data_IF_699096172222
#
_entry.id   IF_699096172222
#
_cell.length_a   1.000
_cell.length_b   1.000
_cell.length_c   1.000
_cell.angle_alpha   90.00
_cell.angle_beta   90.00
_cell.angle_gamma   90.00
#
_symmetry.space_group_name_H-M   'P 1'
#
loop_
_entity.id
_entity.type
_entity.pdbx_description
1 polymer ?
#
# COMPACT_ATOMS: atom_id res chain seq x y z
N UNK A 1 8.12 -10.87 -1.08
CA UNK A 1 7.12 -11.03 -2.66
C UNK A 1 6.57 -9.70 -3.17
N UNK A 2 6.25 -10.07 -4.31
CA UNK A 2 5.90 -8.62 -5.03
C UNK A 2 4.30 -9.05 -6.14
N UNK A 3 3.65 -8.69 -6.16
CA UNK A 3 2.53 -8.98 -6.93
C UNK A 3 1.56 -7.96 -7.35
N UNK A 4 1.05 -8.14 -8.46
CA UNK A 4 0.26 -6.61 -9.25
C UNK A 4 -1.19 -7.28 -9.96
N UNK A 5 -1.83 -6.52 -11.10
CA UNK A 5 -2.75 -7.01 -11.97
C UNK A 5 -2.65 -5.67 -12.67
N UNK A 6 -2.83 -5.90 -13.97
CA UNK A 6 -2.79 -4.55 -14.91
C UNK A 6 -3.63 -4.66 -15.96
N UNK A 7 -4.85 -4.10 -15.88
CA UNK A 7 -5.93 -3.85 -16.97
C UNK A 7 -5.90 -3.16 -18.13
N UNK A 8 -6.43 -3.78 -19.36
CA UNK A 8 -5.95 -3.35 -20.96
C UNK A 8 -7.33 -3.30 -21.12
N UNK A 9 -7.80 -2.24 -22.81
CA UNK A 9 -8.77 -2.01 -23.22
C UNK A 9 -8.41 -1.84 -24.75
N UNK A 10 -8.93 -2.69 -25.37
CA UNK A 10 -8.49 -2.86 -27.43
C UNK A 10 -9.27 -1.86 -27.81
N UNK A 11 -9.11 -0.93 -28.91
CA UNK A 11 -9.32 -0.31 -29.63
C UNK A 11 -11.05 -0.94 -30.11
N UNK A 12 -11.11 -2.24 -30.45
CA UNK A 12 -12.21 -2.97 -30.67
C UNK A 12 -12.91 -2.96 -29.38
N UNK A 13 -12.82 -2.39 -27.88
CA UNK A 13 -13.70 -2.46 -26.80
C UNK A 13 -13.11 -4.21 -26.42
N UNK A 14 -12.24 -4.98 -26.32
CA UNK A 14 -12.20 -5.82 -26.30
C UNK A 14 -11.18 -5.67 -24.66
N UNK A 15 -11.37 -5.81 -23.35
CA UNK A 15 -10.78 -5.84 -21.82
C UNK A 15 -10.03 -7.64 -21.59
N UNK A 16 -8.65 -6.96 -21.41
CA UNK A 16 -8.23 -7.97 -20.51
C UNK A 16 -6.97 -7.69 -19.33
N UNK A 17 -6.98 -8.49 -18.55
CA UNK A 17 -6.20 -8.28 -17.62
C UNK A 17 -4.92 -9.43 -17.65
N UNK A 18 -3.75 -8.75 -16.96
CA UNK A 18 -2.63 -9.28 -16.37
C UNK A 18 -2.55 -9.41 -15.60
N UNK A 19 -2.06 -10.90 -14.54
CA UNK A 19 -1.83 -10.90 -12.86
C UNK A 19 -0.32 -11.16 -13.40
N UNK A 20 0.65 -10.50 -12.64
CA UNK A 20 2.33 -10.92 -12.28
C UNK A 20 2.39 -11.07 -10.86
N UNK A 21 3.45 -11.73 -10.35
CA UNK A 21 3.70 -11.69 -9.25
C UNK A 21 5.67 -12.06 -9.27
N UNK A 22 6.33 -11.79 -8.80
CA UNK A 22 7.57 -11.95 -7.71
C UNK A 22 7.86 -12.43 -6.68
N UNK A 23 8.88 -13.83 -7.07
CA UNK A 23 8.70 -14.37 -5.34
C UNK A 23 10.67 -14.45 -5.08
N UNK A 24 10.94 -13.51 -4.15
CA UNK A 24 12.42 -13.96 -3.99
C UNK A 24 13.09 -15.15 -3.29
N UNK A 25 14.02 -15.88 -3.27
CA UNK A 25 14.39 -16.77 -2.77
C UNK A 25 15.36 -16.59 -1.60
N UNK A 26 16.35 -16.00 -1.46
CA UNK A 26 17.25 -15.20 -0.84
C UNK A 26 18.25 -15.15 -1.71
N UNK A 27 18.76 -16.73 -2.13
CA UNK A 27 19.59 -17.17 -2.76
C UNK A 27 19.99 -16.76 -4.68
N UNK A 28 19.76 -15.44 -4.99
CA UNK A 28 19.73 -14.41 -5.93
C UNK A 28 18.84 -14.85 -7.12
N UNK A 29 17.96 -15.93 -6.58
CA UNK A 29 16.98 -16.57 -7.65
C UNK A 29 15.48 -15.89 -7.62
N UNK A 30 14.85 -15.79 -8.82
CA UNK A 30 13.63 -15.03 -8.53
C UNK A 30 12.83 -15.81 -8.93
N UNK A 31 11.68 -16.18 -8.83
CA UNK A 31 10.45 -17.02 -9.11
C UNK A 31 9.41 -15.49 -9.76
N UNK A 32 9.15 -15.49 -11.47
CA UNK A 32 8.15 -14.84 -11.58
C UNK A 32 6.75 -15.41 -12.56
N UNK A 33 6.04 -15.40 -12.26
CA UNK A 33 4.77 -15.61 -12.64
C UNK A 33 3.80 -15.15 -12.77
N UNK A 34 3.02 -15.61 -13.60
CA UNK A 34 1.38 -14.70 -14.26
C UNK A 34 0.74 -14.96 -14.92
N UNK A 35 -0.18 -15.12 -15.59
CA UNK A 35 -1.01 -15.42 -16.25
C UNK A 35 -2.13 -14.13 -16.63
N UNK A 36 -2.86 -13.81 -18.14
CA UNK A 36 -3.45 -13.51 -18.77
C UNK A 36 -5.00 -14.02 -18.94
N UNK A 37 -6.19 -13.23 -18.91
CA UNK A 37 -7.39 -13.34 -19.31
C UNK A 37 -7.46 -14.03 -20.68
N UNK A 38 -6.61 -13.57 -21.92
CA UNK A 38 -6.48 -13.45 -22.86
C UNK A 38 -5.64 -15.05 -22.60
N UNK A 39 -5.68 -15.81 -21.92
CA UNK A 39 -5.23 -17.48 -21.75
C UNK A 39 -3.00 -17.78 -21.77
N UNK A 40 -2.39 -16.18 -22.21
CA UNK A 40 -1.34 -16.18 -21.76
C UNK A 40 -1.14 -16.88 -20.25
N UNK A 41 0.09 -17.61 -19.75
CA UNK A 41 0.73 -17.90 -18.83
C UNK A 41 2.25 -17.78 -18.86
N UNK A 42 2.84 -17.84 -17.76
CA UNK A 42 4.72 -17.57 -17.84
C UNK A 42 4.65 -17.64 -16.24
N UNK A 43 6.05 -18.48 -16.03
CA UNK A 43 6.31 -19.40 -15.02
C UNK A 43 8.00 -19.54 -14.89
N UNK A 44 8.75 -18.78 -14.49
CA UNK A 44 10.24 -18.65 -14.56
C UNK A 44 10.82 -18.70 -13.51
N UNK A 45 11.99 -19.45 -12.97
CA UNK A 45 13.19 -19.05 -12.09
C UNK A 45 14.42 -18.46 -12.78
N UNK A 46 14.63 -17.12 -12.75
CA UNK A 46 15.44 -16.14 -13.36
C UNK A 46 16.63 -16.15 -12.25
N UNK A 47 18.09 -16.05 -12.37
CA UNK A 47 19.35 -15.71 -11.29
C UNK A 47 19.36 -14.43 -11.79
N UNK A 48 18.51 -13.58 -11.14
CA UNK A 48 18.61 -12.19 -10.79
C UNK A 48 19.81 -11.56 -9.79
N UNK A 49 20.93 -11.13 -10.26
CA UNK A 49 21.80 -10.78 -9.23
C UNK A 49 21.02 -9.12 -8.72
N UNK A 50 19.94 -9.32 -8.12
CA UNK A 50 19.23 -8.37 -7.85
C UNK A 50 19.29 -8.57 -6.63
N UNK A 51 20.60 -7.59 -5.57
CA UNK A 51 20.47 -7.72 -4.75
C UNK A 51 19.44 -6.37 -3.97
N UNK A 52 18.41 -6.65 -2.75
CA UNK A 52 17.75 -6.16 -2.16
C UNK A 52 18.34 -5.71 -1.01
N UNK A 53 18.76 -5.00 0.06
CA UNK A 53 19.11 -4.42 0.93
C UNK A 53 17.35 -4.59 1.95
N UNK A 54 17.03 -6.00 2.54
CA UNK A 54 16.30 -6.14 3.40
C UNK A 54 15.67 -4.76 4.25
N UNK A 55 16.86 -4.84 5.09
CA UNK A 55 16.96 -2.99 5.91
C UNK A 55 16.76 -2.00 5.15
N UNK A 56 15.94 -1.38 5.18
CA UNK A 56 15.96 -0.02 4.39
C UNK A 56 16.65 1.14 5.61
N UNK A 57 18.13 1.16 4.69
CA UNK A 57 18.76 2.09 5.06
C UNK A 57 18.29 3.32 5.53
N UNK A 58 17.23 4.10 4.84
CA UNK A 58 16.71 4.98 5.11
C UNK A 58 15.19 4.92 5.57
N UNK A 59 15.16 5.31 6.77
CA UNK A 59 13.44 4.90 7.11
C UNK A 59 12.46 5.74 7.86
N UNK A 60 11.39 5.89 7.57
CA UNK A 60 10.36 7.44 8.56
C UNK A 60 11.10 8.04 9.49
N UNK A 61 11.56 7.80 10.25
CA UNK A 61 12.45 8.72 11.17
C UNK A 61 13.33 9.42 10.65
N UNK A 62 14.29 8.42 9.51
CA UNK A 62 15.34 9.48 9.24
C UNK A 62 14.60 10.50 8.52
N UNK A 63 13.71 10.34 7.80
CA UNK A 63 12.81 11.23 6.68
C UNK A 63 12.69 12.46 7.23
N UNK A 64 11.79 12.27 8.27
CA UNK A 64 11.59 12.99 9.59
C UNK A 64 12.26 13.81 10.21
N UNK A 65 13.45 13.33 10.30
CA UNK A 65 14.72 13.83 11.27
C UNK A 65 15.38 15.03 10.19
N UNK A 66 15.05 14.56 8.83
CA UNK A 66 16.24 15.21 8.07
C UNK A 66 15.12 16.59 7.41
N UNK A 67 14.02 16.72 7.71
CA UNK A 67 12.96 17.18 7.23
C UNK A 67 12.42 18.51 8.08
N UNK A 68 13.97 19.11 9.20
CA UNK A 68 13.05 20.15 10.17
C UNK A 68 12.90 21.30 9.38
N UNK A 69 13.13 22.30 8.30
CA UNK A 69 12.86 22.68 7.79
C UNK A 69 10.95 22.37 7.61
N UNK A 70 10.45 21.70 6.87
CA UNK A 70 9.50 21.16 6.73
C UNK A 70 8.70 21.13 8.00
N UNK A 71 9.09 20.72 8.91
CA UNK A 71 8.37 20.45 10.05
C UNK A 71 8.03 22.27 11.10
N UNK A 72 8.79 23.03 10.21
CA UNK A 72 9.26 24.06 10.98
C UNK A 72 8.36 24.97 10.55
N UNK A 73 7.28 24.45 9.37
CA UNK A 73 6.84 25.53 8.15
C UNK A 73 5.22 25.97 9.96
N UNK A 74 5.27 27.08 9.83
CA UNK A 74 4.36 27.22 11.08
C UNK A 74 2.70 27.50 10.01
N UNK A 75 1.89 26.74 10.48
CA UNK A 75 0.68 27.40 9.72
C UNK A 75 -0.14 29.10 9.77
N UNK A 76 0.07 29.37 8.78
CA UNK A 76 -0.72 31.17 8.25
C UNK A 76 -1.67 31.14 9.39
N UNK A 77 -1.82 32.21 9.44
CA UNK A 77 -3.37 32.59 10.19
C UNK A 77 -4.32 32.71 8.69
N UNK A 78 -5.36 32.43 8.81
CA UNK A 78 -6.22 32.24 7.44
C UNK A 78 -6.60 33.68 7.50
N UNK A 79 -6.70 33.61 6.13
CA UNK A 79 -7.28 35.11 5.23
C UNK A 79 -8.36 35.16 5.76
N UNK A 80 -8.55 36.88 6.02
CA UNK A 80 -10.23 37.22 6.63
C UNK A 80 -11.10 36.73 5.03
N UNK A 81 -11.60 35.73 4.89
CA UNK A 81 -12.98 35.26 3.92
C UNK A 81 -13.50 34.46 4.27
N UNK A 82 -14.61 33.54 3.59
CA UNK A 82 -15.25 32.61 3.67
C UNK A 82 -14.15 31.32 3.04
N UNK A 83 -14.47 30.39 3.44
CA UNK A 83 -13.63 29.34 3.94
C UNK A 83 -14.41 27.76 3.84
N UNK A 84 -14.41 26.90 3.17
CA UNK A 84 -15.23 25.90 4.16
C UNK A 84 -14.61 25.00 4.98
N UNK A 85 -15.27 24.46 5.88
CA UNK A 85 -15.14 24.25 6.99
C UNK A 85 -14.65 22.37 6.71
N UNK A 86 -13.35 22.34 5.71
CA UNK A 86 -13.06 20.49 5.77
C UNK A 86 -12.16 19.93 6.81
N UNK A 87 -13.07 19.36 7.72
CA UNK A 87 -12.52 18.85 8.35
C UNK A 87 -12.21 17.19 7.95
N UNK A 88 -10.74 17.46 7.83
CA UNK A 88 -10.20 16.19 7.44
C UNK A 88 -9.75 14.77 8.57
N UNK A 89 -9.94 15.06 9.51
CA UNK A 89 -10.01 14.00 10.68
C UNK A 89 -11.00 13.80 11.80
N UNK A 90 -12.54 14.06 11.60
CA UNK A 90 -13.14 14.01 12.44
C UNK A 90 -13.85 12.73 11.81
N UNK A 91 -13.72 12.26 11.68
CA UNK A 91 -14.14 10.48 11.56
C UNK A 91 -13.17 9.85 12.53
N UNK A 92 -13.76 9.98 13.50
CA UNK A 92 -13.49 8.93 14.70
C UNK A 92 -13.78 7.80 14.05
N UNK A 93 -12.94 6.97 14.09
CA UNK A 93 -13.64 5.21 13.58
C UNK A 93 -14.64 5.19 14.90
N UNK A 94 -15.71 4.61 14.30
CA UNK A 94 -17.27 4.29 15.30
C UNK A 94 -16.63 3.27 16.57
N UNK A 95 -16.78 4.15 17.40
CA UNK A 95 -16.56 3.50 19.23
C UNK A 95 -16.97 2.11 18.73
N UNK A 96 -16.11 1.13 18.74
CA UNK A 96 -16.82 -0.44 19.06
C UNK A 96 -17.35 -0.63 20.25
N UNK A 97 -18.02 -0.48 20.90
CA UNK A 97 -18.76 -0.78 21.74
C UNK A 97 -18.52 -1.85 22.39
N UNK A 98 -17.95 -2.23 23.41
CA UNK A 98 -17.28 -3.69 24.26
C UNK A 98 -18.58 -4.37 23.67
N UNK A 99 -18.33 -5.61 23.42
CA UNK A 99 -19.39 -7.12 23.45
C UNK A 99 -20.06 -7.08 24.57
N UNK A 100 -21.61 -6.79 25.12
CA UNK A 100 -22.32 -7.20 25.94
C UNK A 100 -21.71 -8.69 26.53
N UNK A 101 -21.12 -8.56 27.41
CA UNK A 101 -20.91 -9.86 28.53
C UNK A 101 -22.28 -10.09 28.94
N UNK A 102 -22.60 -11.13 28.99
CA UNK A 102 -23.60 -11.82 29.51
C UNK A 102 -23.42 -11.77 31.17
N UNK A 103 -24.31 -11.48 31.50
CA UNK A 103 -24.68 -11.18 33.36
C UNK A 103 -23.79 -13.18 34.06
N UNK A 104 -22.86 -13.14 34.44
CA UNK A 104 -22.77 -14.47 35.39
C UNK A 104 -24.19 -14.94 35.96
N UNK A 105 -24.98 -16.42 35.59
CA UNK A 105 -26.10 -16.75 36.38
C UNK A 105 -25.31 -16.99 38.08
N UNK A 106 -25.51 -16.44 39.14
CA UNK A 106 -25.76 -16.90 40.35
C UNK A 106 -26.17 -18.34 41.04
N UNK A 107 -24.95 -19.44 40.71
CA UNK A 107 -25.39 -20.34 41.87
C UNK A 107 -23.96 -20.98 42.12
#
# INVERSE_FOLDING_TARGET
>A
SRQGETWHVSPSSYRWSRTWGEEHFGNSKVHKYGKSTTGESWDIVVDEETYYEAEPHYGWADVVGDSIQLLSIKPRERPPGIYPNLDFGSSLPPHDDPPDLPSSPSQ
#
